data_IF_609959800272
#
_entry.id   IF_609959800272
#
_cell.length_a   1.000
_cell.length_b   1.000
_cell.length_c   1.000
_cell.angle_alpha   90.00
_cell.angle_beta   90.00
_cell.angle_gamma   90.00
#
_symmetry.space_group_name_H-M   'P 1'
#
loop_
_entity.id
_entity.type
_entity.pdbx_description
1 polymer ?
#
# COMPACT_ATOMS: atom_id res chain seq x y z
N UNK A 1 22.49 24.05 -15.84
CA UNK A 1 23.00 24.05 -17.12
C UNK A 1 24.01 24.32 -16.92
N UNK A 2 25.44 24.41 -17.17
CA UNK A 2 26.20 25.33 -16.97
C UNK A 2 26.39 25.80 -18.59
N UNK A 3 25.65 27.11 -18.72
CA UNK A 3 25.85 27.39 -19.92
C UNK A 3 26.24 28.44 -20.39
N UNK A 4 27.39 28.92 -19.79
CA UNK A 4 29.01 29.57 -20.36
C UNK A 4 29.98 29.30 -19.56
N UNK A 5 30.91 29.73 -20.35
CA UNK A 5 32.46 29.56 -20.16
C UNK A 5 32.85 30.16 -18.38
N UNK A 6 31.96 31.01 -18.64
CA UNK A 6 32.79 32.51 -17.43
C UNK A 6 31.67 31.30 -16.25
N UNK A 7 30.04 30.75 -16.27
CA UNK A 7 29.68 29.84 -15.28
C UNK A 7 30.64 28.19 -15.09
N UNK A 8 31.17 27.59 -15.96
CA UNK A 8 31.84 26.68 -15.72
C UNK A 8 33.45 26.77 -14.78
N UNK A 9 33.89 28.20 -15.10
CA UNK A 9 35.33 28.53 -14.23
C UNK A 9 34.89 29.08 -13.11
N UNK A 10 33.87 29.79 -12.71
CA UNK A 10 33.28 30.06 -11.17
C UNK A 10 33.47 29.12 -10.62
N UNK A 11 32.23 27.86 -11.30
CA UNK A 11 32.09 26.58 -10.33
C UNK A 11 33.53 25.72 -10.12
N UNK A 12 34.40 25.72 -11.22
CA UNK A 12 35.41 25.02 -10.80
C UNK A 12 36.59 25.91 -9.74
N UNK A 13 36.70 27.06 -10.16
CA UNK A 13 37.06 27.86 -9.19
C UNK A 13 36.43 27.90 -7.66
N UNK A 14 35.01 27.60 -7.43
CA UNK A 14 34.79 27.46 -6.16
C UNK A 14 34.31 25.97 -6.05
N UNK A 15 34.53 25.29 -6.20
CA UNK A 15 35.13 23.88 -6.12
C UNK A 15 36.12 23.64 -5.17
N UNK A 16 36.86 24.06 -6.14
CA UNK A 16 38.49 23.95 -5.67
C UNK A 16 38.82 25.13 -4.27
N UNK A 17 37.94 26.12 -4.17
CA UNK A 17 38.11 26.92 -3.17
C UNK A 17 37.84 26.53 -1.91
N UNK A 18 37.07 25.60 -1.75
CA UNK A 18 36.20 25.20 -1.22
C UNK A 18 36.72 23.80 -0.41
N UNK A 19 37.40 23.09 -1.25
CA UNK A 19 38.17 21.68 -1.24
C UNK A 19 37.09 20.60 -1.35
N UNK A 20 36.17 20.78 -2.03
CA UNK A 20 34.87 19.84 -2.35
C UNK A 20 35.52 18.68 -2.87
N UNK A 21 35.13 17.60 -2.14
CA UNK A 21 36.20 16.35 -2.45
C UNK A 21 35.38 15.12 -3.18
N UNK A 22 33.53 15.46 -3.24
CA UNK A 22 32.86 14.53 -4.03
C UNK A 22 31.76 15.52 -4.85
N UNK A 23 31.92 15.53 -6.27
CA UNK A 23 31.46 16.83 -6.73
C UNK A 23 30.93 15.29 -7.99
N UNK A 24 29.87 15.55 -8.50
CA UNK A 24 29.20 14.74 -9.58
C UNK A 24 29.07 16.28 -10.54
N UNK A 25 29.56 15.71 -12.24
CA UNK A 25 29.09 16.92 -13.04
C UNK A 25 28.95 15.67 -14.24
N UNK A 26 27.43 16.08 -14.76
CA UNK A 26 27.25 15.88 -15.98
C UNK A 26 27.42 16.79 -17.05
N UNK A 27 27.94 16.42 -18.04
CA UNK A 27 28.56 17.19 -18.92
C UNK A 27 27.74 17.68 -20.17
N UNK A 28 26.62 18.55 -19.53
CA UNK A 28 25.76 18.53 -20.92
C UNK A 28 25.95 19.75 -21.97
N UNK A 29 26.97 18.84 -23.30
CA UNK A 29 28.16 19.61 -23.90
C UNK A 29 27.40 19.50 -25.62
N UNK A 30 26.20 18.35 -25.46
CA UNK A 30 25.46 17.59 -26.82
C UNK A 30 24.10 17.90 -26.69
N UNK A 31 23.24 18.41 -27.10
CA UNK A 31 21.64 17.72 -27.12
C UNK A 31 21.01 16.97 -27.88
N UNK A 32 20.02 16.26 -27.54
CA UNK A 32 20.15 14.99 -28.03
C UNK A 32 19.22 15.25 -29.68
N UNK A 33 19.47 16.25 -30.25
CA UNK A 33 19.38 16.95 -31.28
C UNK A 33 20.91 16.39 -32.55
N UNK A 34 21.96 16.35 -31.41
CA UNK A 34 22.83 16.47 -32.08
C UNK A 34 24.01 17.82 -32.01
N UNK A 35 23.07 18.91 -31.54
CA UNK A 35 23.40 19.85 -31.59
C UNK A 35 25.12 20.15 -30.41
N UNK A 36 25.75 20.66 -30.89
CA UNK A 36 27.07 21.12 -29.90
C UNK A 36 26.80 22.04 -29.10
N UNK A 37 26.48 22.42 -27.76
CA UNK A 37 25.68 23.42 -26.90
C UNK A 37 26.92 24.28 -26.02
N UNK A 38 28.20 23.73 -26.35
CA UNK A 38 29.46 24.45 -25.89
C UNK A 38 30.24 24.89 -26.89
N UNK A 39 30.69 26.45 -26.51
CA UNK A 39 31.75 26.86 -27.96
C UNK A 39 33.16 26.77 -27.47
N UNK A 40 34.05 26.38 -28.25
CA UNK A 40 35.22 26.00 -28.21
C UNK A 40 36.22 26.60 -27.29
N UNK A 41 36.41 27.65 -26.64
CA UNK A 41 36.70 28.18 -25.60
C UNK A 41 36.00 27.64 -24.24
N UNK A 42 35.32 27.10 -24.29
CA UNK A 42 34.32 26.29 -22.96
C UNK A 42 35.04 25.17 -22.68
N UNK A 43 35.64 24.13 -23.74
CA UNK A 43 36.24 22.94 -23.63
C UNK A 43 37.42 23.30 -22.66
N UNK A 44 38.19 23.87 -22.66
CA UNK A 44 39.44 24.40 -21.81
C UNK A 44 39.44 24.75 -20.45
N UNK A 45 38.07 25.49 -20.08
CA UNK A 45 37.61 25.63 -18.87
C UNK A 45 36.97 24.06 -18.24
N UNK A 46 36.08 23.91 -18.90
CA UNK A 46 35.63 22.34 -19.09
C UNK A 46 36.88 21.25 -18.04
N UNK A 47 37.64 21.00 -18.98
CA UNK A 47 38.63 20.52 -18.45
C UNK A 47 39.73 20.42 -17.14
N UNK A 48 39.53 21.83 -16.70
CA UNK A 48 39.37 22.03 -15.11
C UNK A 48 38.47 21.31 -14.39
N UNK A 49 37.02 21.81 -14.77
CA UNK A 49 35.84 21.25 -14.15
C UNK A 49 35.81 19.63 -13.89
N UNK A 50 36.40 18.47 -15.39
CA UNK A 50 36.79 17.60 -14.85
C UNK A 50 37.65 17.16 -13.84
N UNK A 51 38.61 17.42 -14.24
CA UNK A 51 40.04 17.26 -12.70
C UNK A 51 39.10 17.29 -11.55
N UNK A 52 38.47 18.15 -11.08
CA UNK A 52 37.56 18.32 -9.98
C UNK A 52 36.33 17.15 -9.58
N UNK A 53 35.89 16.82 -10.70
CA UNK A 53 34.79 15.83 -10.98
C UNK A 53 35.36 14.40 -9.80
N UNK A 54 34.73 14.39 -8.91
CA UNK A 54 34.80 12.56 -8.27
C UNK A 54 34.38 11.62 -9.28
N UNK A 55 33.46 12.12 -9.99
CA UNK A 55 32.16 11.10 -10.66
C UNK A 55 31.88 12.10 -11.73
N UNK A 56 32.57 11.76 -13.18
CA UNK A 56 32.11 12.79 -14.28
C UNK A 56 30.74 12.04 -15.42
N UNK A 57 30.53 12.06 -15.77
CA UNK A 57 29.03 11.15 -16.54
C UNK A 57 28.72 11.57 -17.86
N UNK A 58 29.14 11.82 -18.24
CA UNK A 58 29.39 11.67 -20.66
C UNK A 58 29.05 10.58 -20.91
N UNK A 59 27.80 11.35 -21.85
CA UNK A 59 27.19 9.78 -23.02
C UNK A 59 27.95 10.13 -23.62
N UNK A 60 28.20 9.07 -24.75
CA UNK A 60 29.21 8.29 -25.91
C UNK A 60 29.29 9.68 -26.80
N UNK A 61 28.77 10.44 -27.05
CA UNK A 61 29.14 12.01 -28.38
C UNK A 61 30.19 13.02 -27.38
N UNK A 62 29.10 12.77 -26.00
CA UNK A 62 30.70 13.66 -24.89
C UNK A 62 31.96 13.21 -24.79
N UNK A 63 31.76 11.81 -24.36
CA UNK A 63 33.13 10.84 -24.08
C UNK A 63 33.90 11.36 -25.72
N UNK A 64 33.74 11.22 -27.08
CA UNK A 64 34.23 11.03 -28.01
C UNK A 64 34.95 12.48 -27.75
N UNK A 65 34.23 13.75 -28.17
CA UNK A 65 34.08 15.14 -27.80
C UNK A 65 35.45 15.69 -26.78
N UNK A 66 35.19 15.08 -25.68
CA UNK A 66 36.58 15.35 -24.91
C UNK A 66 37.76 14.50 -24.44
N UNK A 67 37.72 13.55 -25.23
CA UNK A 67 39.09 12.85 -25.71
C UNK A 67 39.43 13.43 -27.14
N UNK A 68 38.75 13.83 -27.72
CA UNK A 68 39.29 14.41 -29.52
C UNK A 68 39.28 12.93 -30.44
N UNK A 69 38.28 11.80 -30.25
CA UNK A 69 38.18 11.07 -30.95
C UNK A 69 36.78 10.73 -31.96
N UNK A 70 36.12 12.00 -32.01
CA UNK A 70 35.29 12.00 -32.38
C UNK A 70 34.61 10.85 -33.49
N UNK A 71 35.60 10.92 -34.23
CA UNK A 71 35.06 10.07 -35.69
C UNK A 71 35.38 8.41 -35.50
N UNK A 72 35.79 7.83 -34.30
CA UNK A 72 36.20 6.67 -34.00
C UNK A 72 34.67 5.78 -33.71
N UNK A 73 34.33 5.13 -34.17
CA UNK A 73 33.14 4.08 -33.94
C UNK A 73 32.79 3.38 -32.90
N UNK A 74 31.91 3.10 -32.25
CA UNK A 74 31.51 2.43 -31.40
C UNK A 74 30.63 0.95 -31.73
N UNK A 75 31.19 -0.10 -32.05
CA UNK A 75 30.75 -1.39 -32.31
C UNK A 75 30.12 -2.20 -31.30
N UNK A 76 30.73 -2.29 -30.04
CA UNK A 76 30.87 -3.00 -29.04
C UNK A 76 30.89 -2.86 -27.32
N UNK A 77 30.58 -3.04 -26.35
CA UNK A 77 30.74 -2.61 -25.14
C UNK A 77 31.74 -2.70 -25.02
N UNK A 78 32.62 -3.17 -25.32
CA UNK A 78 33.89 -3.11 -25.17
C UNK A 78 35.39 -2.08 -25.39
N UNK A 79 34.37 -1.28 -26.71
CA UNK A 79 34.78 0.09 -27.17
C UNK A 79 34.52 0.59 -25.79
N UNK A 80 33.28 1.09 -25.38
CA UNK A 80 32.73 1.83 -24.57
C UNK A 80 33.60 1.67 -23.19
N UNK A 81 34.24 0.40 -22.66
CA UNK A 81 34.95 0.06 -21.68
C UNK A 81 36.44 0.72 -21.95
N UNK A 82 36.70 0.59 -23.60
CA UNK A 82 38.11 1.41 -23.59
C UNK A 82 38.38 2.93 -23.30
N UNK A 83 37.20 3.55 -24.17
CA UNK A 83 37.23 5.03 -24.02
C UNK A 83 36.73 5.16 -22.91
N UNK A 84 35.71 4.73 -21.80
CA UNK A 84 35.22 5.36 -20.21
C UNK A 84 36.77 5.04 -19.31
N UNK A 85 37.85 4.32 -19.47
CA UNK A 85 39.32 4.04 -18.96
C UNK A 85 39.75 5.33 -19.28
N UNK A 86 40.05 5.73 -20.65
CA UNK A 86 41.19 6.95 -21.41
C UNK A 86 40.61 8.06 -20.71
N UNK A 87 39.29 8.02 -21.12
CA UNK A 87 38.44 9.20 -20.11
C UNK A 87 38.85 9.65 -18.65
N UNK A 88 38.49 8.49 -18.03
CA UNK A 88 39.42 8.35 -16.34
C UNK A 88 40.56 8.64 -16.45
N UNK A 89 41.61 8.43 -17.50
CA UNK A 89 43.05 8.51 -17.20
C UNK A 89 43.40 10.12 -17.88
N UNK A 90 42.88 10.27 -18.91
CA UNK A 90 43.02 11.60 -19.44
C UNK A 90 41.99 13.05 -18.79
N UNK A 91 40.95 12.85 -18.36
CA UNK A 91 40.16 14.00 -17.98
C UNK A 91 40.65 14.04 -16.43
N UNK A 92 41.43 13.68 -16.07
CA UNK A 92 41.69 13.06 -14.92
C UNK A 92 40.09 13.29 -13.81
N UNK A 93 39.26 12.66 -13.70
CA UNK A 93 38.04 12.76 -12.72
C UNK A 93 38.81 11.17 -12.09
N UNK A 94 38.08 11.23 -10.46
CA UNK A 94 38.41 10.12 -10.06
C UNK A 94 37.38 8.49 -10.26
N UNK A 95 36.55 9.35 -10.83
CA UNK A 95 35.60 8.32 -11.86
C UNK A 95 35.18 8.63 -13.07
N UNK A 96 34.32 7.92 -14.02
CA UNK A 96 34.02 8.42 -14.95
C UNK A 96 32.60 7.09 -15.13
N UNK A 97 31.43 8.03 -15.38
CA UNK A 97 30.13 6.73 -15.81
C UNK A 97 30.20 7.14 -17.08
N UNK A 98 30.76 6.46 -18.15
CA UNK A 98 30.05 6.11 -19.74
C UNK A 98 29.26 6.17 -20.10
N UNK A 99 27.99 6.80 -20.30
CA UNK A 99 26.68 6.53 -20.37
C UNK A 99 26.26 5.91 -22.22
N UNK A 100 26.09 4.43 -21.97
CA UNK A 100 25.33 4.32 -23.43
C UNK A 100 24.62 4.73 -23.77
N UNK A 101 23.57 5.18 -23.36
CA UNK A 101 22.36 6.15 -23.32
C UNK A 101 21.76 5.75 -24.72
N UNK A 102 21.60 6.49 -25.91
CA UNK A 102 21.47 6.48 -26.99
C UNK A 102 21.83 5.14 -27.97
N UNK A 103 22.95 5.02 -27.64
CA UNK A 103 23.41 3.24 -28.04
C UNK A 103 22.76 2.17 -27.77
N UNK A 104 21.80 1.72 -28.11
CA UNK A 104 21.06 0.06 -27.53
C UNK A 104 22.58 -0.88 -28.41
N UNK A 105 22.67 -1.76 -27.55
CA UNK A 105 23.54 -3.22 -27.83
C UNK A 105 22.47 -4.55 -28.01
N UNK A 106 22.88 -5.46 -28.69
CA UNK A 106 22.61 -6.66 -28.22
C UNK A 106 22.91 -7.35 -27.43
N UNK A 107 22.42 -8.70 -27.29
CA UNK A 107 22.68 -9.64 -26.27
C UNK A 107 24.01 -10.14 -26.08
N UNK A 108 24.24 -10.03 -27.30
CA UNK A 108 26.40 -10.55 -27.89
C UNK A 108 26.86 -9.51 -27.43
N UNK A 109 26.02 -8.36 -26.84
CA UNK A 109 27.47 -6.70 -26.65
C UNK A 109 27.59 -6.06 -28.08
N UNK A 110 27.44 -6.51 -29.39
CA UNK A 110 27.26 -5.53 -29.90
C UNK A 110 26.61 -4.32 -30.00
N UNK A 111 26.40 -3.09 -31.32
CA UNK A 111 25.90 -1.88 -31.25
C UNK A 111 24.28 -2.61 -32.38
N UNK A 112 23.24 -2.12 -31.40
CA UNK A 112 22.37 -2.20 -32.69
C UNK A 112 21.95 -1.75 -33.43
N UNK A 113 22.14 -2.15 -34.51
CA UNK A 113 21.64 -1.52 -36.06
C UNK A 113 20.46 -1.31 -36.47
N UNK A 114 19.70 -2.40 -35.98
CA UNK A 114 17.82 -2.23 -36.12
C UNK A 114 17.17 -2.14 -34.39
N UNK A 115 16.26 -1.21 -34.59
CA UNK A 115 15.32 -1.98 -33.72
C UNK A 115 14.80 -2.85 -32.90
N UNK A 116 14.60 -4.07 -33.97
CA UNK A 116 14.67 -5.30 -33.42
C UNK A 116 16.00 -5.75 -32.68
N UNK A 117 16.99 -5.18 -33.19
CA UNK A 117 17.54 -6.04 -32.10
C UNK A 117 18.68 -5.26 -30.70
N UNK A 118 17.70 -4.27 -30.75
CA UNK A 118 17.99 -3.61 -29.44
C UNK A 118 17.37 -4.71 -28.11
N UNK A 119 18.50 -4.66 -27.22
CA UNK A 119 17.78 -5.30 -26.21
C UNK A 119 18.35 -4.77 -24.78
N UNK A 120 19.99 -4.12 -24.96
CA UNK A 120 20.00 -3.93 -23.60
C UNK A 120 20.73 -2.35 -23.80
N UNK A 121 20.73 -1.84 -22.60
CA UNK A 121 21.59 -0.49 -22.29
C UNK A 121 22.65 -0.57 -21.41
N UNK A 122 23.81 -0.45 -21.58
CA UNK A 122 25.01 -0.49 -21.23
C UNK A 122 25.49 0.88 -20.38
N UNK A 123 25.91 1.16 -19.44
CA UNK A 123 27.12 2.30 -18.51
C UNK A 123 27.68 1.81 -18.27
N UNK A 124 29.33 2.04 -18.49
CA UNK A 124 30.51 1.62 -17.99
C UNK A 124 31.18 2.59 -16.59
N UNK A 125 31.30 1.99 -15.63
CA UNK A 125 31.99 2.96 -14.38
C UNK A 125 32.85 2.34 -14.40
N UNK A 126 34.41 3.67 -14.97
CA UNK A 126 35.34 3.50 -14.69
C UNK A 126 36.06 4.28 -13.73
N UNK A 127 37.49 3.82 -12.86
CA UNK A 127 38.07 4.40 -11.33
C UNK A 127 39.17 4.35 -12.03
N UNK A 128 40.18 5.65 -11.27
CA UNK A 128 41.45 5.92 -11.29
C UNK A 128 42.40 4.38 -11.11
N UNK A 129 41.87 3.70 -10.16
CA UNK A 129 42.85 2.35 -9.74
C UNK A 129 42.35 1.02 -11.16
N UNK A 130 42.19 1.42 -12.05
CA UNK A 130 42.05 0.78 -13.44
C UNK A 130 40.62 -0.20 -13.46
N UNK A 131 39.58 0.21 -11.94
CA UNK A 131 38.52 -0.40 -11.98
C UNK A 131 37.46 -0.19 -13.03
N UNK A 132 36.87 -1.32 -13.66
CA UNK A 132 35.81 -1.14 -14.59
C UNK A 132 35.05 -2.11 -14.41
N UNK A 133 33.38 -1.37 -14.23
CA UNK A 133 32.28 -1.81 -13.68
C UNK A 133 31.26 -1.85 -15.12
N UNK A 134 30.73 -2.95 -15.31
CA UNK A 134 29.43 -2.91 -16.55
C UNK A 134 28.18 -2.68 -15.58
N UNK A 135 27.39 -1.33 -15.77
CA UNK A 135 25.87 -1.51 -15.39
C UNK A 135 25.11 -1.55 -16.57
N UNK A 136 24.66 -2.82 -16.74
CA UNK A 136 23.29 -2.87 -17.81
C UNK A 136 22.02 -2.95 -17.60
N UNK A 137 21.20 -2.56 -17.84
CA UNK A 137 19.27 -2.51 -17.94
C UNK A 137 18.79 -3.26 -19.07
N UNK A 138 17.69 -3.38 -19.63
CA UNK A 138 17.13 -3.85 -20.66
C UNK A 138 16.74 -2.76 -21.02
N UNK A 139 16.75 -2.60 -22.64
CA UNK A 139 16.38 -1.67 -23.50
C UNK A 139 14.92 -1.47 -23.30
N UNK A 140 14.56 -0.01 -23.40
CA UNK A 140 13.29 0.25 -23.20
C UNK A 140 12.53 0.77 -24.35
N UNK A 141 11.53 0.93 -25.13
CA UNK A 141 11.07 1.07 -26.49
C UNK A 141 10.30 2.62 -25.55
N UNK A 142 10.79 3.63 -25.36
CA UNK A 142 10.18 4.62 -24.67
C UNK A 142 10.64 6.26 -25.21
N UNK A 143 9.22 6.98 -25.76
CA UNK A 143 9.62 8.63 -25.88
C UNK A 143 9.65 8.80 -24.81
N UNK A 144 9.77 9.02 -23.88
CA UNK A 144 10.18 9.05 -22.27
C UNK A 144 11.13 9.32 -21.95
N UNK A 145 12.49 10.02 -22.07
CA UNK A 145 13.86 10.01 -22.00
C UNK A 145 14.51 11.47 -21.42
N UNK A 146 13.41 12.23 -21.76
CA UNK A 146 13.58 13.64 -21.42
C UNK A 146 14.67 14.44 -20.14
N UNK A 147 15.92 14.44 -19.78
CA UNK A 147 16.40 14.64 -19.03
C UNK A 147 16.77 13.09 -17.89
N UNK A 148 16.97 12.30 -18.46
CA UNK A 148 17.95 11.01 -18.01
C UNK A 148 19.52 11.24 -17.34
N UNK A 149 19.66 12.18 -18.45
CA UNK A 149 21.50 12.26 -17.84
C UNK A 149 21.10 13.55 -16.43
N UNK A 150 20.21 14.16 -16.30
CA UNK A 150 20.41 14.98 -15.53
C UNK A 150 20.05 14.36 -13.80
N UNK A 151 19.04 13.65 -14.28
CA UNK A 151 18.21 12.56 -13.48
C UNK A 151 19.36 11.40 -12.81
N UNK A 152 20.29 10.94 -13.72
CA UNK A 152 21.23 10.06 -13.13
C UNK A 152 22.20 10.66 -12.24
N UNK A 153 22.54 11.79 -12.63
CA UNK A 153 23.84 12.49 -12.60
C UNK A 153 23.45 12.44 -11.17
N UNK A 154 21.96 13.72 -10.66
CA UNK A 154 21.57 13.72 -9.81
C UNK A 154 20.99 12.80 -8.43
N UNK A 155 20.58 11.45 -8.98
CA UNK A 155 20.16 10.42 -8.18
C UNK A 155 21.69 9.95 -7.65
N UNK A 156 23.23 9.72 -8.60
CA UNK A 156 24.35 9.67 -8.35
C UNK A 156 24.68 10.62 -7.24
N UNK A 157 24.46 11.84 -6.62
CA UNK A 157 25.28 13.22 -6.12
C UNK A 157 24.19 12.35 -4.58
N UNK A 158 23.18 12.03 -4.96
CA UNK A 158 21.93 11.71 -3.52
C UNK A 158 22.74 10.64 -3.32
N UNK A 159 22.59 9.53 -3.71
CA UNK A 159 23.29 8.43 -2.88
C UNK A 159 24.87 8.31 -2.43
N UNK A 160 25.61 9.19 -2.85
CA UNK A 160 26.92 9.73 -2.46
C UNK A 160 26.97 10.17 -1.36
N UNK A 161 25.76 11.66 -1.35
CA UNK A 161 25.49 12.27 0.03
C UNK A 161 25.30 11.51 1.06
N UNK A 162 24.28 10.36 0.70
CA UNK A 162 23.65 9.45 1.70
C UNK A 162 24.71 8.61 2.44
N UNK A 163 25.88 8.22 1.89
CA UNK A 163 27.53 7.85 2.49
C UNK A 163 27.60 6.47 1.48
N UNK A 164 26.35 6.17 0.55
CA UNK A 164 26.85 5.28 -0.32
C UNK A 164 28.31 5.32 -1.32
N UNK A 165 28.81 3.88 -1.30
CA UNK A 165 30.00 4.23 -2.23
C UNK A 165 29.93 4.13 -3.88
N UNK A 166 31.11 4.44 -4.79
CA UNK A 166 30.77 5.04 -6.09
C UNK A 166 29.83 3.97 -6.70
N UNK A 167 30.31 2.36 -6.70
CA UNK A 167 29.49 1.51 -7.61
C UNK A 167 27.91 1.32 -7.30
N UNK A 168 28.18 1.06 -5.76
CA UNK A 168 26.39 1.32 -5.18
C UNK A 168 25.42 2.59 -5.38
N UNK A 169 26.30 3.50 -5.35
CA UNK A 169 25.41 4.87 -6.03
C UNK A 169 25.20 5.15 -7.66
N UNK A 170 26.16 4.52 -8.28
CA UNK A 170 25.90 4.30 -9.89
C UNK A 170 24.58 3.39 -10.19
N UNK A 171 24.68 2.31 -9.46
CA UNK A 171 24.02 0.98 -9.57
C UNK A 171 22.66 1.44 -9.03
N UNK A 172 22.55 2.09 -8.28
CA UNK A 172 21.11 2.77 -7.42
C UNK A 172 20.55 3.52 -8.59
N UNK A 173 21.45 4.61 -9.01
CA UNK A 173 20.85 5.48 -10.05
C UNK A 173 20.39 5.27 -11.00
N UNK A 174 21.03 4.40 -11.84
CA UNK A 174 20.76 3.71 -13.14
C UNK A 174 19.18 2.55 -13.24
N UNK A 175 19.06 2.22 -11.43
CA UNK A 175 17.54 1.65 -11.33
C UNK A 175 16.97 2.89 -11.23
N UNK A 176 17.10 3.63 -10.74
CA UNK A 176 15.97 4.89 -10.53
C UNK A 176 15.46 5.45 -12.02
N UNK A 177 16.30 5.46 -12.37
CA UNK A 177 16.17 6.30 -14.32
C UNK A 177 15.37 4.99 -14.80
N UNK A 178 15.90 3.53 -14.64
CA UNK A 178 15.05 2.69 -15.51
C UNK A 178 13.42 2.43 -15.22
N UNK A 179 13.47 2.78 -13.76
CA UNK A 179 12.01 2.56 -13.23
C UNK A 179 11.31 4.10 -13.93
N UNK A 180 11.94 4.83 -13.79
CA UNK A 180 11.04 6.43 -14.28
C UNK A 180 11.15 6.36 -15.50
N UNK A 181 11.68 5.92 -16.51
CA UNK A 181 10.88 5.81 -17.99
C UNK A 181 9.90 4.71 -17.70
N UNK A 182 10.18 3.39 -16.83
CA UNK A 182 9.06 2.60 -17.06
C UNK A 182 7.47 3.16 -17.03
N UNK A 183 7.76 3.81 -15.94
CA UNK A 183 6.62 4.13 -15.22
C UNK A 183 6.38 5.55 -16.19
N UNK A 184 6.58 5.95 -17.05
CA UNK A 184 6.39 7.54 -17.58
C UNK A 184 5.15 7.96 -18.01
N UNK A 185 4.48 8.78 -17.09
CA UNK A 185 3.36 9.35 -17.69
C UNK A 185 2.85 9.94 -18.84
N UNK A 186 3.80 9.72 -19.89
CA UNK A 186 3.43 9.59 -21.53
C UNK A 186 2.84 11.28 -21.83
N UNK A 187 2.99 12.15 -21.34
CA UNK A 187 2.31 13.96 -21.18
C UNK A 187 3.40 14.08 -22.73
N UNK A 188 2.86 14.47 -23.54
CA UNK A 188 3.12 15.47 -24.66
C UNK A 188 3.30 14.46 -25.97
N UNK A 189 3.37 15.31 -27.20
CA UNK A 189 3.37 14.47 -28.63
C UNK A 189 4.67 14.30 -28.80
N UNK A 190 5.85 14.10 -28.31
CA UNK A 190 7.05 14.53 -28.41
C UNK A 190 8.13 13.69 -27.83
N UNK A 191 9.41 13.88 -27.41
CA UNK A 191 10.22 13.25 -26.22
C UNK A 191 9.39 13.90 -24.84
N UNK A 192 9.11 13.36 -24.20
CA UNK A 192 7.91 13.17 -22.49
C UNK A 192 9.13 13.11 -21.68
N UNK A 193 8.76 13.79 -20.46
CA UNK A 193 9.06 13.56 -18.93
C UNK A 193 9.31 12.19 -18.36
N UNK A 194 10.41 12.24 -17.85
CA UNK A 194 10.70 11.01 -16.52
C UNK A 194 9.44 10.73 -15.36
N UNK A 195 9.36 9.26 -14.99
CA UNK A 195 8.19 9.74 -13.70
C UNK A 195 9.10 9.71 -12.53
N UNK A 196 9.32 10.79 -11.99
CA UNK A 196 10.74 11.03 -10.54
C UNK A 196 9.40 10.43 -9.51
N UNK A 197 8.52 10.09 -9.80
CA UNK A 197 7.65 9.69 -8.63
C UNK A 197 6.86 8.32 -8.60
N UNK A 198 7.74 7.55 -9.31
CA UNK A 198 7.62 6.05 -9.65
C UNK A 198 7.15 5.42 -8.10
N UNK A 199 8.26 5.59 -7.25
CA UNK A 199 8.51 4.95 -5.69
C UNK A 199 7.87 5.75 -4.97
N UNK A 200 6.46 6.71 -5.04
CA UNK A 200 5.67 7.57 -4.25
C UNK A 200 4.19 7.01 -4.80
N UNK A 201 3.66 6.58 -3.38
CA UNK A 201 2.00 6.18 -3.68
C UNK A 201 1.34 7.16 -2.68
N UNK A 202 0.24 7.72 -2.87
CA UNK A 202 -0.47 8.30 -2.52
C UNK A 202 -1.55 7.01 -1.70
N UNK A 203 -2.64 7.35 -0.85
CA UNK A 203 -3.48 6.81 -0.71
C UNK A 203 -4.61 7.60 -1.30
N UNK A 204 -6.48 6.66 -1.57
CA UNK A 204 -7.39 7.63 -1.93
C UNK A 204 -8.21 7.85 -0.82
N UNK A 205 -7.74 7.89 0.16
CA UNK A 205 -8.51 8.79 1.25
C UNK A 205 -7.29 9.97 2.18
N UNK A 206 -7.89 10.86 2.90
CA UNK A 206 -7.32 11.55 3.67
C UNK A 206 -7.09 10.49 5.06
N UNK A 207 -6.09 11.25 6.28
CA UNK A 207 -6.28 10.11 7.41
C UNK A 207 -7.25 10.57 8.18
N UNK A 208 -7.93 9.16 8.78
CA UNK A 208 -8.74 9.65 9.92
C UNK A 208 -10.14 9.14 8.86
N UNK A 209 -9.83 9.18 7.50
CA UNK A 209 -10.99 9.03 6.62
C UNK A 209 -11.10 7.54 6.10
N UNK A 210 -10.57 6.10 6.38
CA UNK A 210 -10.27 5.10 5.60
C UNK A 210 -11.68 4.46 5.93
N UNK A 211 -12.66 4.86 6.83
CA UNK A 211 -13.87 4.12 6.96
C UNK A 211 -14.87 4.93 6.26
N UNK A 212 -14.81 6.25 6.47
CA UNK A 212 -15.88 7.47 5.27
C UNK A 212 -15.53 6.68 4.05
N UNK A 213 -14.43 6.82 3.49
CA UNK A 213 -13.89 6.76 1.99
C UNK A 213 -14.54 4.74 2.20
N UNK A 214 -14.00 4.01 2.83
CA UNK A 214 -15.21 2.15 2.28
C UNK A 214 -16.35 2.69 2.04
N UNK A 215 -16.94 3.01 3.26
CA UNK A 215 -18.61 3.16 3.60
C UNK A 215 -18.87 3.51 2.46
N UNK A 216 -18.59 4.86 1.65
CA UNK A 216 -18.64 5.81 0.38
C UNK A 216 -18.63 4.72 -0.53
N UNK A 217 -18.05 4.33 -0.89
CA UNK A 217 -17.58 3.45 -2.15
C UNK A 217 -18.58 2.85 -2.54
N UNK A 218 -19.02 3.11 -4.02
CA UNK A 218 -20.30 2.77 -4.89
C UNK A 218 -20.62 0.98 -4.92
N UNK A 219 -19.58 0.55 -4.64
CA UNK A 219 -19.77 -0.90 -4.26
C UNK A 219 -19.76 -1.56 -3.07
N UNK A 220 -19.93 -0.84 -2.11
CA UNK A 220 -20.31 -1.07 -1.02
C UNK A 220 -21.24 -0.01 -0.57
N UNK A 221 -21.60 0.89 -0.28
CA UNK A 221 -22.25 1.38 0.15
C UNK A 221 -23.93 1.06 -0.06
N UNK A 222 -24.48 0.23 -1.11
CA UNK A 222 -25.71 0.09 -0.71
C UNK A 222 -25.89 -1.27 -0.28
N UNK A 223 -24.93 -2.55 0.27
CA UNK A 223 -24.99 -3.58 0.59
C UNK A 223 -24.69 -3.09 2.50
N UNK A 224 -23.87 -1.83 2.61
CA UNK A 224 -23.55 -1.72 4.22
C UNK A 224 -25.31 -1.02 4.60
N UNK A 225 -25.91 0.03 3.65
CA UNK A 225 -26.97 0.41 3.94
C UNK A 225 -28.39 -0.33 4.67
N UNK A 226 -28.38 -1.64 3.42
CA UNK A 226 -29.28 -2.98 3.65
C UNK A 226 -28.82 -3.39 5.00
N UNK A 227 -27.95 -3.44 5.39
CA UNK A 227 -27.01 -3.93 6.79
C UNK A 227 -27.77 -3.15 8.02
N UNK A 228 -27.52 -2.03 8.11
CA UNK A 228 -27.17 -1.08 8.96
C UNK A 228 -29.32 -0.67 9.26
N UNK A 229 -30.07 -1.05 7.95
CA UNK A 229 -31.57 -0.36 7.58
C UNK A 229 -31.78 -1.98 7.72
N UNK A 230 -31.94 -3.15 7.90
CA UNK A 230 -32.48 -4.36 7.50
C UNK A 230 -33.60 -4.27 7.92
N UNK A 231 -34.63 -4.88 7.65
CA UNK A 231 -36.22 -5.06 8.07
C UNK A 231 -36.49 -5.53 9.20
N UNK A 232 -35.60 -6.32 10.06
CA UNK A 232 -35.57 -6.90 11.44
C UNK A 232 -35.34 -5.92 12.26
N UNK A 233 -34.53 -4.65 11.52
CA UNK A 233 -33.49 -4.01 12.63
C UNK A 233 -35.08 -2.55 12.84
N UNK A 234 -35.19 -2.52 11.54
CA UNK A 234 -36.26 -1.01 11.35
C UNK A 234 -37.47 -1.92 12.35
N UNK A 235 -38.04 -3.51 12.28
CA UNK A 235 -38.99 -3.79 12.97
C UNK A 235 -38.94 -3.93 14.55
N UNK A 236 -37.65 -4.21 14.87
CA UNK A 236 -36.95 -3.92 15.92
C UNK A 236 -37.56 -2.86 16.91
N UNK A 237 -36.91 -1.93 16.24
CA UNK A 237 -37.22 -0.31 16.51
C UNK A 237 -38.03 0.32 16.72
N UNK A 238 -39.37 -0.53 15.62
CA UNK A 238 -40.78 0.16 15.58
C UNK A 238 -41.57 -0.92 16.37
N UNK A 239 -41.11 -1.77 17.67
CA UNK A 239 -41.78 -2.75 18.13
C UNK A 239 -42.44 -3.82 17.79
N UNK A 240 -42.41 -3.98 16.23
CA UNK A 240 -43.24 -5.17 15.55
C UNK A 240 -43.17 -6.21 15.16
N UNK A 241 -41.83 -5.97 15.69
CA UNK A 241 -40.72 -7.61 15.32
C UNK A 241 -41.65 -8.99 16.27
N UNK A 242 -41.59 -9.93 15.47
CA UNK A 242 -42.84 -11.19 15.83
C UNK A 242 -41.40 -11.70 17.22
N UNK A 243 -42.06 -11.66 18.34
CA UNK A 243 -41.13 -11.93 19.37
C UNK A 243 -40.40 -13.66 19.41
N UNK A 244 -40.76 -14.17 18.50
CA UNK A 244 -40.03 -15.65 18.24
C UNK A 244 -39.07 -15.04 17.50
N UNK A 245 -39.22 -14.38 16.44
CA UNK A 245 -38.01 -13.64 16.00
C UNK A 245 -36.83 -13.37 16.49
N UNK A 246 -37.27 -12.28 17.74
CA UNK A 246 -36.40 -11.95 18.43
C UNK A 246 -35.49 -12.90 19.38
N UNK A 247 -36.84 -14.06 19.98
CA UNK A 247 -36.13 -15.31 20.67
C UNK A 247 -35.02 -15.84 20.06
N UNK A 248 -35.25 -16.09 18.35
CA UNK A 248 -34.48 -17.20 17.88
C UNK A 248 -33.13 -15.83 16.96
N UNK A 249 -33.01 -14.77 17.47
CA UNK A 249 -32.23 -13.99 17.26
C UNK A 249 -31.24 -14.64 18.38
N UNK A 250 -31.35 -13.64 19.73
CA UNK A 250 -31.08 -13.85 20.62
C UNK A 250 -30.38 -15.40 21.36
N UNK A 251 -30.96 -16.20 20.26
CA UNK A 251 -30.15 -17.95 20.56
C UNK A 251 -29.56 -17.71 19.41
N UNK A 252 -29.14 -17.15 18.41
CA UNK A 252 -27.95 -17.45 17.55
C UNK A 252 -27.00 -17.22 17.88
N UNK A 253 -27.49 -15.15 18.61
CA UNK A 253 -26.22 -14.32 18.63
C UNK A 253 -25.75 -14.95 20.11
N UNK A 254 -26.14 -15.75 20.89
CA UNK A 254 -25.28 -16.56 21.68
C UNK A 254 -24.36 -17.47 21.64
N UNK A 255 -24.87 -18.33 20.31
CA UNK A 255 -24.05 -19.30 20.11
C UNK A 255 -22.81 -18.94 19.41
N UNK A 256 -23.13 -17.58 18.40
CA UNK A 256 -22.37 -16.86 18.00
C UNK A 256 -21.15 -16.06 18.76
N UNK A 257 -21.44 -15.98 19.56
CA UNK A 257 -20.46 -14.94 20.91
C UNK A 257 -19.90 -16.07 21.59
N UNK A 258 -20.33 -17.25 21.94
CA UNK A 258 -19.77 -17.85 23.40
C UNK A 258 -19.41 -19.54 22.60
N UNK A 259 -20.14 -20.17 22.46
CA UNK A 259 -20.49 -21.78 22.31
C UNK A 259 -19.45 -22.73 22.78
N UNK A 260 -18.91 -22.88 23.94
CA UNK A 260 -18.45 -24.03 24.56
C UNK A 260 -18.99 -25.11 24.82
N UNK A 261 -20.18 -25.98 23.99
CA UNK A 261 -20.54 -26.84 24.52
C UNK A 261 -19.98 -27.75 25.76
N UNK A 262 -20.81 -27.77 27.04
CA UNK A 262 -19.96 -28.56 28.14
C UNK A 262 -20.44 -30.08 27.97
N UNK A 263 -20.87 -30.60 26.92
CA UNK A 263 -20.94 -31.66 26.25
C UNK A 263 -20.52 -32.04 25.01
N UNK A 264 -19.11 -32.91 25.56
CA UNK A 264 -18.18 -33.78 24.68
C UNK A 264 -19.16 -35.01 23.60
N UNK A 265 -20.08 -35.06 24.18
CA UNK A 265 -20.15 -36.22 23.14
C UNK A 265 -21.57 -36.27 22.40
N UNK A 266 -21.25 -34.75 21.43
CA UNK A 266 -22.12 -34.49 20.66
C UNK A 266 -21.35 -34.28 19.29
N UNK A 267 -21.65 -34.92 18.21
CA UNK A 267 -20.90 -35.18 16.87
C UNK A 267 -20.72 -33.91 16.04
N UNK A 268 -21.37 -32.68 16.90
CA UNK A 268 -21.35 -31.42 16.59
C UNK A 268 -20.49 -31.05 17.08
N UNK A 269 -19.43 -30.14 16.65
CA UNK A 269 -18.06 -29.42 17.59
C UNK A 269 -18.65 -27.94 18.38
N UNK A 270 -18.18 -27.95 18.75
CA UNK A 270 -18.27 -26.46 20.02
C UNK A 270 -17.53 -25.62 19.18
N UNK A 271 -18.18 -24.48 19.14
CA UNK A 271 -17.44 -23.21 17.97
C UNK A 271 -17.90 -22.24 18.74
N UNK A 272 -16.48 -21.92 19.59
CA UNK A 272 -16.33 -20.17 20.28
C UNK A 272 -15.96 -19.58 18.91
N UNK A 273 -17.05 -18.67 18.05
CA UNK A 273 -16.69 -18.52 17.22
C UNK A 273 -16.13 -16.64 16.95
N UNK A 274 -16.86 -16.23 18.03
CA UNK A 274 -15.95 -14.59 18.33
C UNK A 274 -14.90 -14.53 19.31
N UNK A 275 -15.25 -14.94 20.46
CA UNK A 275 -13.50 -15.33 20.87
C UNK A 275 -12.73 -15.70 21.00
N UNK A 276 -12.77 -16.98 20.01
CA UNK A 276 -11.38 -17.19 18.91
C UNK A 276 -10.91 -16.36 17.91
N UNK A 277 -11.57 -15.08 17.20
CA UNK A 277 -11.22 -14.53 16.78
C UNK A 277 -10.74 -13.45 17.63
N UNK A 278 -11.14 -12.80 18.45
CA UNK A 278 -10.65 -12.08 19.73
C UNK A 278 -8.92 -12.55 20.13
N UNK A 279 -9.14 -14.34 20.37
CA UNK A 279 -7.78 -15.06 20.78
C UNK A 279 -6.20 -14.89 19.88
N UNK A 280 -6.94 -15.24 18.78
CA UNK A 280 -6.54 -15.04 17.08
C UNK A 280 -5.86 -14.21 17.16
N UNK A 281 -6.93 -12.51 17.24
CA UNK A 281 -5.79 -11.09 17.47
C UNK A 281 -5.17 -11.05 18.15
N UNK A 282 -5.19 -11.72 19.56
CA UNK A 282 -4.10 -11.83 20.72
C UNK A 282 -2.99 -12.39 19.98
N UNK A 283 -3.07 -13.46 19.58
CA UNK A 283 -2.23 -14.43 19.28
C UNK A 283 -1.11 -13.68 17.90
N UNK A 284 -2.07 -12.65 16.91
CA UNK A 284 -1.48 -12.45 15.86
C UNK A 284 -0.40 -10.56 16.20
N UNK A 285 -0.92 -10.22 17.46
CA UNK A 285 -0.68 -9.05 17.77
C UNK A 285 0.84 -8.78 17.77
N UNK A 286 1.52 -7.65 17.67
CA UNK A 286 2.96 -7.61 17.68
C UNK A 286 3.45 -6.96 18.79
N UNK A 287 2.43 -6.02 19.75
CA UNK A 287 2.73 -5.78 20.76
C UNK A 287 1.68 -5.79 22.09
N UNK A 288 2.16 -5.27 23.20
CA UNK A 288 1.34 -5.78 24.16
C UNK A 288 0.30 -5.24 24.46
N UNK A 289 -0.17 -4.03 23.95
CA UNK A 289 -1.32 -2.81 23.78
C UNK A 289 -2.36 -3.43 22.90
N UNK A 290 -2.11 -3.70 21.85
CA UNK A 290 -2.94 -4.54 21.10
C UNK A 290 -3.95 -5.75 21.39
N UNK A 291 -2.55 -7.19 22.05
CA UNK A 291 -2.40 -8.03 22.96
C UNK A 291 -3.33 -8.00 23.78
N UNK A 292 -3.53 -6.99 25.24
CA UNK A 292 -4.32 -6.73 26.15
C UNK A 292 -5.88 -6.18 25.61
N UNK A 293 -5.54 -5.49 24.89
CA UNK A 293 -7.05 -5.35 23.66
C UNK A 293 -7.64 -6.12 23.61
N UNK A 294 -6.78 -7.19 22.88
CA UNK A 294 -7.86 -8.28 22.32
C UNK A 294 -8.08 -9.57 23.38
N UNK A 295 -7.10 -9.46 24.33
CA UNK A 295 -7.33 -10.43 25.31
C UNK A 295 -8.75 -9.72 26.35
N UNK A 296 -9.34 -8.24 26.59
CA UNK A 296 -9.74 -7.62 26.82
C UNK A 296 -11.18 -7.99 26.27
N UNK A 297 -11.10 -8.18 24.81
CA UNK A 297 -12.16 -8.20 24.19
C UNK A 297 -12.69 -9.46 24.35
N UNK A 298 -11.56 -10.83 24.79
CA UNK A 298 -12.63 -12.28 24.96
C UNK A 298 -13.30 -12.24 26.85
N UNK A 299 -12.07 -11.31 27.30
CA UNK A 299 -13.04 -10.80 28.74
C UNK A 299 -14.23 -11.11 28.63
N UNK A 300 -14.77 -9.17 27.79
CA UNK A 300 -15.53 -8.83 27.61
C UNK A 300 -17.07 -9.73 27.16
N UNK A 301 -16.39 -10.36 26.29
CA UNK A 301 -17.47 -11.58 25.91
C UNK A 301 -18.12 -12.31 26.88
N UNK A 302 -17.29 -12.23 27.68
CA UNK A 302 -17.39 -13.84 28.99
C UNK A 302 -18.52 -12.67 29.70
N UNK A 303 -17.79 -11.20 30.11
CA UNK A 303 -19.01 -10.98 31.39
C UNK A 303 -20.46 -10.33 30.50
N UNK A 304 -20.48 -9.52 29.51
CA UNK A 304 -21.48 -9.33 29.12
C UNK A 304 -22.66 -10.83 28.56
N UNK A 305 -22.12 -11.73 28.02
CA UNK A 305 -22.86 -13.08 28.07
C UNK A 305 -23.54 -13.14 29.65
N UNK A 306 -23.46 -12.94 31.11
CA UNK A 306 -23.64 -13.06 31.96
C UNK A 306 -25.06 -12.01 31.98
N UNK A 307 -25.10 -11.14 30.98
CA UNK A 307 -25.68 -9.88 30.97
C UNK A 307 -27.14 -10.51 29.86
N UNK A 308 -26.43 -10.59 29.22
CA UNK A 308 -27.31 -11.68 27.71
C UNK A 308 -28.22 -12.59 28.38
N UNK A 309 -27.40 -13.66 29.06
CA UNK A 309 -27.98 -14.82 29.30
C UNK A 309 -29.68 -14.24 30.54
N UNK A 310 -29.22 -13.61 31.17
CA UNK A 310 -30.28 -12.55 31.69
C UNK A 310 -31.55 -12.13 31.26
N UNK A 311 -31.17 -11.55 30.13
CA UNK A 311 -32.40 -10.73 29.01
C UNK A 311 -32.82 -12.39 28.22
N UNK A 312 -31.91 -12.86 27.82
CA UNK A 312 -32.69 -13.92 27.00
C UNK A 312 -33.85 -14.80 28.23
N UNK A 313 -33.40 -14.88 29.60
CA UNK A 313 -34.66 -15.15 30.68
C UNK A 313 -35.98 -14.57 30.83
N UNK A 314 -35.65 -13.31 30.31
CA UNK A 314 -36.60 -12.23 30.52
C UNK A 314 -37.99 -12.55 29.35
N UNK A 315 -37.35 -13.64 28.08
CA UNK A 315 -38.26 -13.83 27.15
C UNK A 315 -38.19 -15.28 27.41
N UNK A 316 -38.07 -15.90 28.58
CA UNK A 316 -38.38 -17.53 28.56
C UNK A 316 -37.86 -18.27 27.95
N UNK A 317 -36.20 -17.97 27.46
CA UNK A 317 -35.22 -18.81 27.21
C UNK A 317 -33.81 -19.39 28.22
N UNK A 318 -33.76 -20.35 27.99
CA UNK A 318 -32.94 -20.63 29.58
C UNK A 318 -31.39 -21.18 28.40
N UNK A 319 -30.33 -21.27 29.05
CA UNK A 319 -29.34 -21.32 28.79
C UNK A 319 -29.39 -22.81 28.04
N UNK A 320 -29.27 -23.81 28.42
CA UNK A 320 -29.73 -25.20 27.95
C UNK A 320 -30.55 -25.39 26.99
N UNK A 321 -31.55 -24.80 26.64
CA UNK A 321 -32.50 -24.55 25.29
C UNK A 321 -31.34 -23.96 23.95
N UNK A 322 -30.99 -23.12 24.45
CA UNK A 322 -29.80 -22.57 23.41
C UNK A 322 -28.66 -22.68 23.32
N UNK A 323 -27.87 -23.76 24.26
CA UNK A 323 -26.60 -24.60 23.91
C UNK A 323 -27.77 -26.07 22.78
N UNK A 324 -28.76 -26.20 22.90
CA UNK A 324 -29.63 -27.54 22.26
C UNK A 324 -29.68 -26.88 21.12
N UNK A 325 -29.72 -25.57 20.55
CA UNK A 325 -30.20 -25.09 19.40
C UNK A 325 -29.16 -25.68 18.34
N UNK A 326 -29.58 -25.98 17.01
CA UNK A 326 -28.44 -25.30 15.79
C UNK A 326 -27.98 -24.44 15.66
N UNK A 327 -26.89 -24.06 14.95
CA UNK A 327 -26.33 -23.16 14.77
C UNK A 327 -26.98 -23.03 13.25
N UNK A 328 -27.39 -21.72 13.05
CA UNK A 328 -27.67 -21.18 11.57
C UNK A 328 -26.53 -21.08 10.46
N UNK A 329 -26.81 -21.37 9.68
CA UNK A 329 -26.33 -21.74 8.15
C UNK A 329 -25.32 -20.18 8.30
N UNK A 330 -25.84 -19.36 8.39
CA UNK A 330 -25.35 -18.05 7.65
C UNK A 330 -24.54 -17.45 9.50
N UNK A 331 -24.41 -17.87 10.63
CA UNK A 331 -23.74 -17.94 11.46
C UNK A 331 -22.68 -18.88 10.95
N UNK A 332 -22.85 -19.58 10.84
CA UNK A 332 -21.62 -20.32 10.30
C UNK A 332 -20.26 -20.24 9.45
N UNK A 333 -21.36 -19.18 8.41
CA UNK A 333 -20.88 -18.99 7.32
C UNK A 333 -19.98 -17.30 7.57
N UNK A 334 -20.84 -16.84 8.95
CA UNK A 334 -19.97 -15.45 9.10
C UNK A 334 -18.49 -15.42 10.08
N UNK A 335 -18.85 -16.60 11.12
CA UNK A 335 -17.99 -17.18 11.68
C UNK A 335 -16.61 -17.33 11.17
N UNK A 336 -16.72 -18.81 10.49
CA UNK A 336 -15.88 -19.17 9.24
C UNK A 336 -14.85 -18.29 8.13
N UNK A 337 -15.70 -17.12 7.50
CA UNK A 337 -15.62 -15.76 6.95
C UNK A 337 -14.49 -15.39 8.14
N UNK A 338 -14.68 -14.68 9.12
CA UNK A 338 -13.91 -14.31 9.87
C UNK A 338 -12.86 -15.29 10.51
N UNK A 339 -12.73 -16.50 10.98
CA UNK A 339 -11.28 -17.32 11.31
C UNK A 339 -10.88 -17.58 10.22
N UNK A 340 -10.97 -17.68 8.64
CA UNK A 340 -10.41 -18.31 7.67
C UNK A 340 -9.57 -16.90 7.30
N UNK A 341 -10.26 -16.03 7.16
CA UNK A 341 -9.19 -14.53 6.90
C UNK A 341 -7.98 -14.44 8.64
N UNK A 342 -8.55 -14.49 9.50
CA UNK A 342 -7.82 -14.52 10.67
C UNK A 342 -6.71 -15.88 10.46
N UNK A 343 -6.98 -16.44 9.63
CA UNK A 343 -5.86 -17.30 9.72
C UNK A 343 -4.82 -17.63 8.60
N UNK A 344 -5.26 -16.97 7.56
CA UNK A 344 -5.41 -17.02 5.91
C UNK A 344 -4.18 -15.60 5.82
N UNK A 345 -4.73 -14.38 5.83
CA UNK A 345 -4.96 -12.78 6.60
C UNK A 345 -3.69 -12.63 7.34
N UNK A 346 -3.20 -11.25 7.19
CA UNK A 346 -2.58 -10.56 8.24
C UNK A 346 -3.61 -9.55 9.58
N UNK A 347 -3.11 -9.65 10.81
CA UNK A 347 -3.71 -9.26 11.81
C UNK A 347 -5.19 -8.32 11.65
N UNK A 348 -4.44 -7.02 10.87
CA UNK A 348 -5.15 -5.82 10.66
C UNK A 348 -6.23 -6.52 9.52
N UNK A 349 -6.17 -7.00 8.62
CA UNK A 349 -7.36 -8.40 8.05
C UNK A 349 -8.76 -8.48 8.63
N UNK A 350 -7.71 -9.04 9.93
CA UNK A 350 -8.98 -9.98 11.01
C UNK A 350 -9.53 -8.43 11.43
N UNK A 351 -9.02 -7.62 11.95
CA UNK A 351 -10.05 -6.32 12.23
C UNK A 351 -10.18 -5.60 11.55
N UNK A 352 -10.37 -5.76 10.95
CA UNK A 352 -11.11 -5.37 9.00
C UNK A 352 -12.67 -6.14 8.98
N UNK A 353 -12.33 -7.68 9.10
CA UNK A 353 -13.23 -8.32 8.51
C UNK A 353 -14.34 -8.32 9.66
N UNK A 354 -13.67 -8.11 10.95
CA UNK A 354 -14.29 -8.11 12.55
C UNK A 354 -15.54 -6.64 12.72
N UNK A 355 -15.00 -5.28 11.69
CA UNK A 355 -15.57 -4.21 11.97
C UNK A 355 -16.95 -3.93 11.87
N UNK A 356 -17.34 -4.38 10.75
CA UNK A 356 -18.94 -4.01 10.39
C UNK A 356 -19.59 -4.88 11.53
N UNK A 357 -19.21 -6.11 12.27
CA UNK A 357 -19.95 -6.07 13.28
C UNK A 357 -20.50 -5.23 14.14
N UNK A 358 -19.11 -4.69 14.70
CA UNK A 358 -19.12 -3.37 15.79
C UNK A 358 -19.38 -2.36 15.62
N UNK A 359 -19.22 -1.68 14.42
CA UNK A 359 -19.58 -0.80 13.42
C UNK A 359 -21.08 -0.71 13.04
N UNK A 360 -21.67 -1.71 12.40
CA UNK A 360 -22.92 -1.86 12.23
C UNK A 360 -24.14 -1.11 13.40
N UNK A 361 -24.11 -2.05 14.03
CA UNK A 361 -24.77 -2.27 15.62
C UNK A 361 -24.71 -1.27 16.13
N UNK A 362 -23.83 -0.47 16.57
CA UNK A 362 -23.88 0.57 17.03
C UNK A 362 -24.45 1.64 15.93
N UNK A 363 -24.08 1.85 14.68
CA UNK A 363 -25.07 2.54 13.44
C UNK A 363 -26.56 2.55 13.46
N UNK A 364 -27.00 1.16 13.47
CA UNK A 364 -28.46 0.67 13.18
C UNK A 364 -28.94 1.31 14.75
N UNK A 365 -28.14 0.72 16.02
CA UNK A 365 -29.14 1.29 17.20
C UNK A 365 -29.13 2.84 17.47
N UNK A 366 -28.18 3.76 16.89
CA UNK A 366 -28.06 5.02 16.96
C UNK A 366 -29.07 5.62 16.16
N UNK A 367 -29.09 5.30 15.32
CA UNK A 367 -30.20 5.13 13.85
C UNK A 367 -31.86 5.26 14.67
N UNK A 368 -31.99 3.94 15.31
CA UNK A 368 -33.44 3.56 16.04
C UNK A 368 -33.93 4.62 17.22
N UNK A 369 -32.61 4.83 18.07
CA UNK A 369 -32.90 5.39 18.81
C UNK A 369 -33.07 7.00 18.74
N UNK A 370 -32.59 7.77 17.67
CA UNK A 370 -32.98 9.26 17.13
C UNK A 370 -34.19 8.78 16.38
N UNK A 371 -35.01 7.81 16.16
CA UNK A 371 -36.44 7.79 15.18
C UNK A 371 -37.57 7.59 16.26
N UNK A 372 -36.94 6.75 16.99
CA UNK A 372 -37.89 6.10 17.85
C UNK A 372 -37.81 6.55 19.74
N UNK A 373 -36.91 6.86 19.81
CA UNK A 373 -36.51 6.99 21.34
C UNK A 373 -37.90 8.60 21.80
N UNK A 374 -38.64 9.37 21.07
CA UNK A 374 -39.53 10.04 21.28
C UNK A 374 -40.65 9.49 21.57
N UNK A 375 -41.18 8.79 21.33
CA UNK A 375 -42.21 7.88 20.40
C UNK A 375 -42.31 6.61 21.15
N UNK A 376 -41.62 5.96 22.11
CA UNK A 376 -41.40 4.34 22.33
C UNK A 376 -42.48 4.98 23.76
N UNK A 377 -43.31 4.16 23.87
CA UNK A 377 -44.47 3.80 25.61
C UNK A 377 -42.72 3.21 26.41
N UNK A 378 -43.81 2.73 27.43
CA UNK A 378 -42.83 1.97 28.60
C UNK A 378 -43.11 0.64 28.62
N UNK A 379 -43.68 0.40 27.33
CA UNK A 379 -44.04 -0.96 27.19
C UNK A 379 -43.42 -1.46 25.96
N UNK A 380 -42.69 -1.17 25.34
CA UNK A 380 -41.66 -1.46 23.77
C UNK A 380 -41.04 -2.76 24.57
N UNK A 381 -40.95 -3.41 23.63
CA UNK A 381 -40.75 -5.19 24.21
C UNK A 381 -39.30 -5.06 23.76
N UNK A 382 -38.00 -3.87 22.39
CA UNK A 382 -37.40 -4.66 22.31
C UNK A 382 -36.23 -3.65 22.69
N UNK A 383 -36.50 -2.27 23.80
CA UNK A 383 -35.95 -1.21 23.69
C UNK A 383 -34.48 -1.15 24.42
N UNK A 384 -34.43 -2.27 25.42
CA UNK A 384 -33.06 -2.46 26.60
C UNK A 384 -32.08 -2.86 25.21
N UNK A 385 -32.56 -3.06 23.91
CA UNK A 385 -31.62 -3.49 23.13
C UNK A 385 -30.80 -2.36 22.06
N UNK A 386 -31.74 -1.33 22.14
CA UNK A 386 -31.24 -0.35 21.47
C UNK A 386 -30.23 0.17 22.40
N UNK A 387 -31.19 0.36 24.02
CA UNK A 387 -29.73 1.14 25.13
C UNK A 387 -28.83 0.48 25.06
N UNK A 388 -28.43 -1.05 24.74
CA UNK A 388 -27.17 -1.41 25.29
C UNK A 388 -26.62 -1.22 24.09
N UNK A 389 -26.59 -0.80 22.39
CA UNK A 389 -25.59 -0.65 21.36
C UNK A 389 -25.58 0.93 21.52
N UNK A 390 -26.27 1.88 22.15
CA UNK A 390 -26.14 3.44 22.67
C UNK A 390 -25.70 4.23 23.79
N UNK A 391 -25.21 2.93 24.66
CA UNK A 391 -24.75 3.09 25.56
C UNK A 391 -23.06 3.38 25.62
N UNK A 392 -22.65 4.09 26.63
CA UNK A 392 -21.38 5.13 26.79
C UNK A 392 -19.97 3.70 26.79
N UNK A 393 -20.41 2.60 27.22
CA UNK A 393 -19.42 1.81 26.95
C UNK A 393 -19.37 1.18 25.86
N UNK A 394 -20.61 0.55 25.00
CA UNK A 394 -20.05 0.37 23.50
C UNK A 394 -19.43 1.26 22.53
N UNK A 395 -19.93 2.88 23.18
CA UNK A 395 -19.81 3.78 22.48
C UNK A 395 -17.88 4.06 22.24
N UNK A 396 -17.22 3.57 23.53
CA UNK A 396 -15.82 3.36 24.00
C UNK A 396 -15.10 2.08 23.04
N UNK A 397 -15.82 1.12 22.75
CA UNK A 397 -15.68 -0.07 21.75
C UNK A 397 -15.41 0.28 20.69
N UNK A 398 -16.71 0.88 20.26
CA UNK A 398 -16.93 1.19 18.49
C UNK A 398 -15.63 2.39 17.78
N UNK A 399 -15.59 2.92 19.17
CA UNK A 399 -14.38 4.58 18.98
C UNK A 399 -13.35 3.84 18.81
N UNK A 400 -12.65 2.89 20.00
CA UNK A 400 -11.41 2.04 19.87
C UNK A 400 -10.92 1.23 18.60
N UNK A 401 -12.38 0.53 17.67
CA UNK A 401 -12.26 0.37 16.99
C UNK A 401 -11.90 1.03 15.87
N UNK A 402 -12.72 1.82 15.69
CA UNK A 402 -12.57 3.05 14.54
C UNK A 402 -11.08 3.76 14.35
N UNK A 403 -10.30 4.12 15.54
CA UNK A 403 -9.30 4.57 15.86
C UNK A 403 -8.05 3.39 15.48
N UNK A 404 -8.66 2.16 15.91
CA UNK A 404 -7.85 1.69 15.17
C UNK A 404 -7.13 1.41 14.24
N UNK A 405 -8.19 0.70 13.18
CA UNK A 405 -8.74 0.99 11.88
C UNK A 405 -8.35 2.19 11.56
N UNK A 406 -8.42 3.03 11.28
CA UNK A 406 -8.35 4.39 10.96
C UNK A 406 -6.33 4.77 10.93
N UNK A 407 -5.68 4.33 12.42
CA UNK A 407 -4.41 3.97 12.54
C UNK A 407 -3.59 3.29 11.38
N UNK A 408 -4.22 2.06 11.31
CA UNK A 408 -3.73 1.33 10.19
C UNK A 408 -3.79 1.01 9.21
N UNK A 409 -4.54 1.60 8.82
CA UNK A 409 -5.01 1.82 7.11
C UNK A 409 -4.62 2.95 6.50
N UNK A 410 -3.42 3.88 7.14
CA UNK A 410 -2.76 4.66 6.67
C UNK A 410 -1.14 4.10 6.18
N UNK A 411 -0.83 2.36 6.80
CA UNK A 411 0.12 2.53 6.52
C UNK A 411 0.48 1.39 5.30
N UNK A 412 -0.54 1.54 5.25
CA UNK A 412 -0.76 0.17 4.14
C UNK A 412 -0.54 0.58 2.60
N UNK A 413 -0.47 -0.32 1.74
CA UNK A 413 -0.25 -0.08 0.13
C UNK A 413 -1.90 0.04 -0.67
N UNK A 414 -1.67 0.72 -1.57
CA UNK A 414 -2.89 1.32 -2.39
C UNK A 414 -3.30 -0.14 -2.93
N UNK A 415 -2.85 -0.87 -3.02
CA UNK A 415 -2.78 -2.51 -3.47
C UNK A 415 -3.71 -2.86 -2.47
N UNK A 416 -3.06 -3.10 -1.05
CA UNK A 416 -4.07 -3.58 0.11
C UNK A 416 -5.10 -2.75 0.49
N UNK A 417 -5.48 -1.64 0.66
CA UNK A 417 -6.25 -1.24 0.85
C UNK A 417 -7.45 -1.16 0.33
N UNK A 418 -7.34 -1.85 -1.47
CA UNK A 418 -8.66 -2.26 -2.13
C UNK A 418 -8.68 -4.15 -1.53
N UNK A 419 -7.75 -4.72 -1.08
CA UNK A 419 -8.27 -6.31 -0.85
C UNK A 419 -8.93 -5.69 0.41
N UNK A 420 -8.23 -5.55 1.56
CA UNK A 420 -9.10 -5.05 2.34
C UNK A 420 -10.44 -4.28 2.51
N UNK A 421 -11.09 -3.89 1.57
CA UNK A 421 -12.13 -3.32 1.16
C UNK A 421 -12.84 -4.43 0.40
N UNK A 422 -12.40 -5.07 -0.13
CA UNK A 422 -12.72 -6.58 -0.38
C UNK A 422 -13.24 -7.18 0.60
N UNK A 423 -12.21 -7.79 1.79
CA UNK A 423 -12.80 -8.57 3.25
C UNK A 423 -14.00 -7.80 3.66
N UNK A 424 -13.80 -6.68 4.08
CA UNK A 424 -14.82 -5.51 4.99
C UNK A 424 -16.55 -5.30 4.11
N UNK A 425 -16.39 -5.68 2.60
CA UNK A 425 -17.46 -5.85 1.83
C UNK A 425 -17.87 -7.06 1.74
N UNK A 426 -17.25 -8.15 2.36
CA UNK A 426 -17.86 -9.66 2.11
C UNK A 426 -18.04 -9.74 3.62
N UNK A 427 -17.58 -9.38 4.81
CA UNK A 427 -17.93 -9.51 5.48
C UNK A 427 -19.54 -9.17 6.06
N UNK A 428 -19.97 -7.89 4.92
CA UNK A 428 -21.27 -7.36 5.29
C UNK A 428 -22.40 -7.80 4.26
N UNK A 429 -21.61 -8.96 3.50
CA UNK A 429 -22.66 -9.66 2.78
C UNK A 429 -22.50 -11.08 3.25
N UNK A 430 -22.17 -11.55 4.16
CA UNK A 430 -22.41 -12.36 5.03
C UNK A 430 -22.98 -12.16 5.66
N UNK A 431 -23.69 -11.15 6.35
CA UNK A 431 -24.36 -10.80 7.50
C UNK A 431 -25.53 -10.65 6.86
N UNK A 432 -25.73 -10.01 5.50
CA UNK A 432 -27.28 -9.92 4.76
C UNK A 432 -27.48 -10.60 3.87
N UNK A 433 -26.83 -12.02 3.67
CA UNK A 433 -27.43 -12.73 2.81
C UNK A 433 -28.83 -13.40 2.90
N UNK A 434 -29.54 -12.95 1.65
CA UNK A 434 -30.22 -13.90 1.55
C UNK A 434 -30.79 -15.04 0.94
N UNK A 435 -30.76 -16.07 1.20
CA UNK A 435 -31.31 -17.36 0.97
C UNK A 435 -32.84 -18.19 1.25
N UNK A 436 -33.40 -18.43 0.46
CA UNK A 436 -34.81 -19.06 0.91
C UNK A 436 -34.92 -20.31 1.55
N UNK A 437 -33.64 -20.81 1.84
CA UNK A 437 -33.39 -22.00 3.31
C UNK A 437 -32.74 -21.57 3.99
N UNK A 438 -31.99 -20.72 3.87
CA UNK A 438 -30.94 -19.81 4.88
C UNK A 438 -30.97 -18.82 5.46
N UNK A 439 -31.82 -18.61 6.28
CA UNK A 439 -31.67 -17.79 7.66
C UNK A 439 -30.78 -16.86 7.45
N UNK A 440 -30.50 -15.52 7.77
CA UNK A 440 -29.56 -14.56 8.19
C UNK A 440 -29.13 -14.45 10.00
N UNK A 441 -27.65 -14.54 9.49
CA UNK A 441 -27.00 -14.74 11.60
C UNK A 441 -27.84 -14.30 12.49
N UNK A 442 -28.21 -12.63 12.04
CA UNK A 442 -28.92 -12.27 13.47
C UNK A 442 -29.83 -11.48 12.78
N UNK A 443 -30.55 -11.60 11.95
CA UNK A 443 -31.92 -10.52 10.93
C UNK A 443 -32.45 -11.23 10.39
N UNK A 444 -33.69 -11.97 10.52
CA UNK A 444 -34.89 -12.65 9.56
C UNK A 444 -35.77 -11.50 9.18
N UNK A 445 -35.72 -12.05 7.91
CA UNK A 445 -36.86 -10.61 7.65
C UNK A 445 -38.12 -11.40 6.94
N UNK A 446 -38.14 -12.52 7.32
CA UNK A 446 -39.80 -13.62 6.63
C UNK A 446 -41.32 -13.77 7.86
N UNK A 447 -40.50 -12.92 8.75
CA UNK A 447 -41.54 -13.29 10.15
C UNK A 447 -42.24 -11.49 10.19
N UNK A 448 -41.99 -10.72 9.25
CA UNK A 448 -42.22 -9.37 9.28
C UNK A 448 -43.24 -9.16 8.15
N UNK A 449 -44.39 -10.52 8.15
CA UNK A 449 -45.23 -10.36 7.51
C UNK A 449 -46.65 -9.03 7.60
#
# INVERSE_FOLDING_TARGET
MLASAETIKLVADTLEQRAVTKSVIDPVMVATTGATLLPPEALADFGKLARLAYVLTPNIPELKLLLGCKDEPIETVADLERLARLACDNLGSTWVLAKGGHTPFKADYSVAKTDVDRALIVNVLAGRDGQLIRIESQYQDSKNTHGTGCSLASAIASNLATGLDVEAAARAACRYVDAAIRHAPRLGKGHGPLNHFHSLFALPFSRGHFLDYVLERPDVVDIWHQFVNHPFVKALGAGTLPRESFKGYLTQDYLYLVCAVADQSRATLPHVHFARAGALAAYKSKNMPDIVSSAALVQGVEHEMQLHLKFCADFGLTKKDMEATEENIACTAYSRYILDIGHSEDWFALQVALAPCVLGYGVAARALHQTHATNKDDTHPYWKWVENYTNDDYGVVAKATIDKIERHAVLQSASRIEELIKIFKQAIKVHINPSPASFGCLFTADDVG
#
